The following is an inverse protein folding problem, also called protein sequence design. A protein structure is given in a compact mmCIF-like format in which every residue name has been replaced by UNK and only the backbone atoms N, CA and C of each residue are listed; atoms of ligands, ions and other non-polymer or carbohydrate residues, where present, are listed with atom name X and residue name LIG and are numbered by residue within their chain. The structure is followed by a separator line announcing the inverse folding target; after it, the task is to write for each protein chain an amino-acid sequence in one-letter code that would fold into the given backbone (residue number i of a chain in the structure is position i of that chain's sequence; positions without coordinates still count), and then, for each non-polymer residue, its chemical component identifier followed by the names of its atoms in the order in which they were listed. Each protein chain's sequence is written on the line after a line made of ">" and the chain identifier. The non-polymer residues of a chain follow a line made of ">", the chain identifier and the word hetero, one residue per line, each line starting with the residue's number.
data_IF_178083041225
#
_entry.id   IF_178083041225
#
_cell.length_a   1.000
_cell.length_b   1.000
_cell.length_c   1.000
_cell.angle_alpha   90.00
_cell.angle_beta   90.00
_cell.angle_gamma   90.00
#
_symmetry.space_group_name_H-M   'P 1'
#
loop_
_entity.id
_entity.type
_entity.pdbx_description
1 polymer ?
#
# COMPACT_ATOMS: atom_id res chain seq x y z
N UNK A 1 50.29 32.29 -38.41
CA UNK A 1 49.44 32.78 -38.64
C UNK A 1 47.85 31.96 -37.67
N UNK A 2 46.97 32.43 -37.06
CA UNK A 2 46.23 32.09 -35.46
C UNK A 2 44.72 31.59 -36.42
N UNK A 3 44.54 30.53 -36.03
CA UNK A 3 42.94 30.26 -36.02
C UNK A 3 42.66 29.37 -34.76
N UNK A 4 43.14 30.10 -33.22
CA UNK A 4 42.46 29.44 -32.36
C UNK A 4 40.51 29.74 -32.64
N UNK A 5 39.63 28.64 -33.18
CA UNK A 5 38.37 28.94 -33.13
C UNK A 5 37.90 28.60 -31.35
N UNK A 6 37.89 29.81 -30.99
CA UNK A 6 37.12 29.70 -29.76
C UNK A 6 35.26 29.65 -29.38
N UNK A 7 35.34 28.84 -29.78
CA UNK A 7 33.55 28.44 -29.51
C UNK A 7 33.28 29.25 -28.12
N UNK A 8 32.20 30.68 -28.73
CA UNK A 8 31.90 31.44 -27.86
C UNK A 8 30.26 30.64 -27.60
N UNK A 9 30.03 29.91 -26.43
CA UNK A 9 28.78 29.02 -26.04
C UNK A 9 27.64 30.94 -25.86
N UNK A 10 27.15 31.19 -26.87
CA UNK A 10 26.27 32.17 -26.38
C UNK A 10 25.45 32.80 -25.00
N UNK A 11 25.06 31.23 -24.68
CA UNK A 11 24.67 31.33 -23.34
C UNK A 11 25.13 29.90 -22.82
N UNK A 12 26.08 29.21 -22.31
CA UNK A 12 26.41 27.80 -21.84
C UNK A 12 25.81 27.49 -20.60
N UNK A 13 24.22 26.35 -20.86
CA UNK A 13 23.76 25.98 -19.45
C UNK A 13 24.11 24.46 -19.58
N UNK A 14 24.84 23.98 -17.72
CA UNK A 14 24.45 22.35 -17.17
C UNK A 14 23.22 22.08 -17.35
N UNK A 15 22.48 20.98 -18.09
CA UNK A 15 21.02 20.13 -18.41
C UNK A 15 21.76 18.77 -17.85
N UNK A 16 20.88 18.36 -16.88
CA UNK A 16 20.65 17.22 -16.30
C UNK A 16 19.76 16.37 -16.56
N UNK A 17 19.07 14.84 -16.71
CA UNK A 17 17.96 14.99 -16.63
C UNK A 17 17.83 13.93 -15.26
N UNK A 18 16.43 13.98 -14.64
CA UNK A 18 16.22 13.32 -13.37
C UNK A 18 15.95 11.98 -13.77
N UNK A 19 16.47 10.97 -13.12
CA UNK A 19 16.11 9.24 -13.23
C UNK A 19 14.80 9.19 -12.68
N UNK A 20 14.18 8.77 -13.37
CA UNK A 20 12.83 8.39 -13.39
C UNK A 20 12.37 7.89 -12.06
N UNK A 21 12.84 6.86 -11.20
CA UNK A 21 12.72 6.45 -10.34
C UNK A 21 12.73 7.46 -8.54
N UNK A 22 13.80 8.69 -8.93
CA UNK A 22 13.73 9.65 -7.91
C UNK A 22 13.08 11.15 -8.28
N UNK A 23 11.77 10.46 -9.03
CA UNK A 23 11.41 12.49 -9.62
C UNK A 23 10.45 12.35 -8.65
N UNK A 24 10.02 11.29 -7.87
CA UNK A 24 8.59 11.74 -6.98
C UNK A 24 9.23 12.37 -5.79
N UNK A 25 10.43 11.98 -5.06
CA UNK A 25 11.45 12.44 -4.28
C UNK A 25 11.72 14.70 -4.22
N UNK A 26 11.58 14.35 -5.54
CA UNK A 26 11.99 15.82 -6.47
C UNK A 26 10.98 16.70 -6.91
N UNK A 27 9.76 16.32 -6.27
CA UNK A 27 8.21 17.27 -6.66
C UNK A 27 8.06 16.84 -8.19
N UNK A 28 8.58 16.24 -8.48
CA UNK A 28 7.81 15.59 -10.48
C UNK A 28 9.01 16.08 -11.35
N UNK A 29 9.72 16.74 -11.28
CA UNK A 29 10.70 17.54 -11.94
C UNK A 29 11.25 16.26 -12.84
N UNK A 30 11.55 16.52 -14.47
CA UNK A 30 12.17 15.54 -15.11
C UNK A 30 13.30 16.17 -15.38
N UNK A 31 13.91 17.03 -15.13
CA UNK A 31 15.22 17.57 -15.15
C UNK A 31 15.74 19.11 -14.40
N UNK A 32 16.80 19.27 -14.10
CA UNK A 32 17.16 20.91 -14.10
C UNK A 32 18.61 21.65 -15.31
N UNK A 33 18.28 22.80 -15.22
CA UNK A 33 19.36 23.84 -16.05
C UNK A 33 19.73 24.40 -14.98
N UNK A 34 21.15 24.75 -14.79
CA UNK A 34 21.93 26.06 -14.50
C UNK A 34 22.40 26.45 -15.54
N UNK A 35 22.61 28.27 -15.68
CA UNK A 35 22.96 28.74 -16.31
C UNK A 35 24.35 29.02 -15.78
N UNK A 36 25.22 28.60 -16.82
CA UNK A 36 26.81 29.38 -16.71
C UNK A 36 27.27 30.51 -17.49
N UNK A 37 26.46 31.32 -17.61
CA UNK A 37 26.64 32.63 -18.25
C UNK A 37 27.65 33.45 -18.12
N UNK A 38 27.75 33.48 -16.88
CA UNK A 38 29.08 33.96 -15.96
C UNK A 38 30.54 33.38 -15.98
N UNK A 39 30.77 32.23 -16.08
CA UNK A 39 31.48 31.54 -16.31
C UNK A 39 32.62 31.41 -17.92
N UNK A 40 34.14 31.25 -17.33
CA UNK A 40 35.11 31.61 -18.76
C UNK A 40 34.74 30.37 -19.16
N UNK A 41 34.94 30.63 -20.83
CA UNK A 41 34.59 29.27 -21.53
C UNK A 41 36.21 28.51 -20.98
N UNK A 42 37.38 28.28 -20.84
CA UNK A 42 37.92 27.84 -20.02
C UNK A 42 37.76 27.19 -19.21
N UNK A 43 36.96 27.51 -18.39
CA UNK A 43 36.48 26.63 -17.03
C UNK A 43 35.00 26.42 -17.17
N UNK A 44 34.57 26.12 -17.51
CA UNK A 44 33.31 25.29 -18.16
C UNK A 44 32.85 23.91 -18.22
N UNK A 45 34.12 23.15 -18.77
CA UNK A 45 34.47 21.65 -18.88
C UNK A 45 34.65 21.28 -17.39
N UNK A 46 35.61 21.73 -16.59
CA UNK A 46 35.92 21.40 -15.34
C UNK A 46 34.56 21.74 -14.29
N UNK A 47 33.66 22.92 -14.53
CA UNK A 47 32.96 23.09 -13.67
C UNK A 47 31.47 22.18 -13.77
N UNK A 48 31.52 21.90 -15.05
CA UNK A 48 30.08 20.76 -15.65
C UNK A 48 30.41 19.40 -14.95
N UNK A 49 31.69 19.14 -14.80
CA UNK A 49 32.25 17.76 -14.22
C UNK A 49 31.91 17.62 -13.00
N UNK A 50 32.17 18.36 -12.12
CA UNK A 50 31.67 19.10 -10.79
C UNK A 50 30.11 19.08 -10.90
N UNK A 51 29.84 19.81 -11.41
CA UNK A 51 27.98 19.99 -11.22
C UNK A 51 27.70 18.37 -11.70
N UNK A 52 28.13 18.02 -12.42
CA UNK A 52 27.48 16.41 -12.55
C UNK A 52 27.99 15.18 -11.50
N UNK A 53 28.72 15.04 -10.76
CA UNK A 53 29.41 14.97 -9.64
C UNK A 53 28.40 15.03 -8.47
N UNK A 54 28.82 16.78 -8.27
CA UNK A 54 27.14 17.13 -7.09
C UNK A 54 26.11 16.72 -6.99
N UNK A 55 25.45 16.17 -8.54
CA UNK A 55 23.76 16.09 -8.90
C UNK A 55 23.66 14.72 -8.48
N UNK A 56 25.06 13.50 -8.80
CA UNK A 56 24.86 12.37 -8.37
C UNK A 56 24.78 11.30 -6.98
N UNK A 57 25.71 12.85 -6.61
CA UNK A 57 25.54 12.72 -5.66
C UNK A 57 23.89 12.87 -4.16
N UNK A 58 23.84 13.95 -4.87
CA UNK A 58 22.30 14.25 -4.73
C UNK A 58 21.38 13.39 -4.76
N UNK A 59 21.42 12.75 -6.18
CA UNK A 59 20.52 11.72 -6.67
C UNK A 59 20.79 10.36 -5.72
N UNK A 60 21.77 10.23 -5.02
CA UNK A 60 21.82 8.90 -4.49
C UNK A 60 21.21 9.28 -2.47
N UNK A 61 21.59 10.54 -2.01
CA UNK A 61 21.28 10.87 -0.81
C UNK A 61 19.85 10.63 -1.21
N UNK A 62 18.89 11.40 -2.38
CA UNK A 62 17.51 11.06 -2.33
C UNK A 62 16.89 9.47 -2.22
N UNK A 63 17.75 8.90 -3.23
CA UNK A 63 17.56 7.26 -3.12
C UNK A 63 17.62 6.99 -1.35
N UNK A 64 18.54 7.30 -0.88
CA UNK A 64 18.64 6.81 0.32
C UNK A 64 17.81 7.12 1.70
N UNK A 65 17.15 8.22 1.16
CA UNK A 65 16.32 8.67 2.05
C UNK A 65 14.82 8.15 1.92
N UNK A 66 14.74 8.00 0.62
CA UNK A 66 13.02 7.02 0.48
C UNK A 66 12.84 5.55 1.33
N UNK A 67 11.43 5.59 1.69
CA UNK A 67 11.05 4.60 2.53
C UNK A 67 10.60 3.75 2.11
N UNK A 68 11.33 2.34 1.53
CA UNK A 68 9.96 1.23 1.10
C UNK A 68 9.36 0.63 2.36
N UNK A 69 8.11 -0.37 1.31
CA UNK A 69 7.08 -0.54 1.79
C UNK A 69 7.67 -2.05 2.35
N UNK A 70 7.74 -2.15 3.70
CA UNK A 70 8.22 -3.04 4.80
C UNK A 70 7.39 -3.80 5.28
N UNK A 71 7.54 -5.06 5.81
CA UNK A 71 6.23 -5.86 6.52
C UNK A 71 5.18 -5.13 7.63
N UNK A 72 5.79 -4.51 8.88
CA UNK A 72 5.26 -3.62 9.37
C UNK A 72 4.10 -2.64 9.02
N UNK A 73 4.62 -1.56 8.08
CA UNK A 73 3.74 -1.16 6.97
C UNK A 73 2.66 -1.46 6.15
N UNK A 74 2.67 -3.00 5.92
CA UNK A 74 1.85 -3.77 5.25
C UNK A 74 0.65 -4.15 6.20
N UNK A 75 1.41 -4.74 6.91
CA UNK A 75 0.28 -4.86 8.80
C UNK A 75 -0.51 -3.71 8.92
N UNK A 76 -0.22 -2.71 9.06
CA UNK A 76 -0.84 -1.60 9.61
C UNK A 76 -1.74 -1.18 8.49
N UNK A 77 -1.57 -1.53 7.67
CA UNK A 77 -2.11 -0.82 6.50
C UNK A 77 -3.61 -1.74 6.19
N UNK A 78 -3.00 -2.90 6.10
CA UNK A 78 -3.99 -3.99 6.20
C UNK A 78 -4.92 -4.33 7.33
N UNK A 79 -4.39 -4.07 8.84
CA UNK A 79 -5.33 -4.02 9.74
C UNK A 79 -6.50 -2.52 9.81
N UNK A 80 -6.15 -1.68 8.76
CA UNK A 80 -6.99 -0.25 9.09
C UNK A 80 -8.04 -1.20 7.92
N UNK A 81 -7.76 -1.83 6.41
CA UNK A 81 -8.75 -2.00 5.60
C UNK A 81 -9.51 -3.17 6.15
N UNK A 82 -9.12 -4.24 7.12
CA UNK A 82 -9.65 -5.34 7.92
C UNK A 82 -11.07 -4.12 8.70
N UNK A 83 -10.50 -3.43 9.15
CA UNK A 83 -11.09 -2.26 10.22
C UNK A 83 -12.46 -1.93 9.30
N UNK A 84 -12.42 -1.07 8.23
CA UNK A 84 -13.31 -0.50 7.35
C UNK A 84 -13.71 -1.37 6.93
N UNK A 85 -13.55 -3.10 6.46
CA UNK A 85 -14.10 -3.95 6.09
C UNK A 85 -15.65 -4.04 7.17
N UNK A 86 -15.02 -4.27 8.07
CA UNK A 86 -16.26 -4.35 9.28
C UNK A 86 -17.07 -3.38 9.45
N UNK A 87 -17.00 -2.67 9.88
CA UNK A 87 -17.66 -0.88 9.04
C UNK A 87 -18.39 -0.93 7.95
N UNK A 88 -18.09 -1.46 7.00
CA UNK A 88 -18.77 -1.43 5.90
C UNK A 88 -20.02 -2.37 6.15
N UNK A 89 -19.52 -3.51 6.75
CA UNK A 89 -20.44 -4.59 6.65
C UNK A 89 -21.51 -4.45 7.53
N UNK A 90 -21.32 -3.74 8.68
CA UNK A 90 -22.13 -3.22 9.71
C UNK A 90 -23.18 -2.01 9.32
N UNK A 91 -22.17 -1.26 8.47
CA UNK A 91 -23.54 -0.74 7.51
C UNK A 91 -24.61 -0.91 6.78
N UNK A 92 -24.10 -1.75 5.48
CA UNK A 92 -25.06 -2.87 5.62
C UNK A 92 -25.89 -3.51 6.09
N UNK A 93 -25.87 -4.30 6.92
CA UNK A 93 -26.68 -4.99 8.16
C UNK A 93 -27.71 -4.06 8.77
N UNK A 94 -27.23 -3.01 9.14
CA UNK A 94 -27.67 -2.26 10.08
C UNK A 94 -28.74 -1.18 9.06
N UNK A 95 -28.39 -1.37 7.64
CA UNK A 95 -29.51 -0.37 6.34
C UNK A 95 -30.40 -1.48 6.48
N UNK A 96 -30.20 -2.51 6.51
CA UNK A 96 -31.19 -3.96 5.74
C UNK A 96 -32.24 -4.37 7.05
N UNK A 97 -33.59 -4.37 6.50
CA UNK A 97 -34.71 -4.18 7.79
C UNK A 97 -34.51 -5.20 8.18
N UNK A 98 -34.26 -5.76 9.37
CA UNK A 98 -33.89 -6.92 10.07
C UNK A 98 -35.65 -8.24 10.59
N UNK A 99 -36.29 -7.23 10.81
CA UNK A 99 -38.29 -7.40 10.88
C UNK A 99 -38.55 -7.94 9.66
N UNK A 100 -37.92 -7.44 8.37
CA UNK A 100 -38.93 -7.37 7.42
C UNK A 100 -38.19 -8.99 6.46
N UNK A 101 -39.09 -9.65 5.94
CA UNK A 101 -37.94 -11.00 5.37
C UNK A 101 -37.62 -10.32 3.88
N UNK A 102 -38.26 -9.86 2.82
CA UNK A 102 -38.16 -9.42 2.09
C UNK A 102 -37.20 -8.47 2.00
N UNK A 103 -36.71 -7.31 2.74
CA UNK A 103 -36.03 -6.84 3.27
C UNK A 103 -34.20 -7.14 3.14
N UNK A 104 -34.27 -8.42 4.04
CA UNK A 104 -33.25 -9.49 4.16
C UNK A 104 -32.91 -10.18 2.96
N UNK A 105 -34.00 -10.65 2.34
CA UNK A 105 -33.97 -11.03 0.66
C UNK A 105 -33.31 -10.65 -0.58
N UNK A 106 -33.91 -9.38 -0.64
CA UNK A 106 -33.57 -8.15 -1.44
C UNK A 106 -31.68 -7.97 -1.51
N UNK A 107 -31.70 -7.90 -0.13
CA UNK A 107 -30.30 -7.36 0.07
C UNK A 107 -29.53 -8.48 0.63
N UNK A 108 -29.37 -10.05 0.48
CA UNK A 108 -28.75 -10.89 -0.19
C UNK A 108 -28.79 -10.69 -1.33
N UNK A 109 -29.53 -10.84 -2.27
CA UNK A 109 -29.54 -10.73 -3.45
C UNK A 109 -28.49 -9.79 -4.09
N UNK A 110 -28.36 -8.50 -3.54
CA UNK A 110 -27.87 -7.13 -3.97
C UNK A 110 -26.53 -7.71 -3.31
N UNK A 111 -25.87 -8.28 -2.41
CA UNK A 111 -24.65 -8.49 -1.74
C UNK A 111 -23.72 -9.64 -2.95
N UNK A 112 -25.07 -10.52 -3.32
CA UNK A 112 -24.57 -11.89 -4.25
C UNK A 112 -23.97 -11.64 -5.64
N UNK A 113 -25.55 -10.64 -5.70
CA UNK A 113 -24.52 -10.36 -7.59
C UNK A 113 -23.63 -9.22 -7.41
N UNK A 114 -23.11 -8.49 -6.45
CA UNK A 114 -22.20 -7.82 -6.03
C UNK A 114 -20.64 -8.71 -5.94
N UNK A 115 -20.81 -9.84 -5.39
CA UNK A 115 -19.69 -10.52 -5.18
C UNK A 115 -19.36 -11.83 -6.23
N UNK A 116 -20.85 -12.06 -7.02
CA UNK A 116 -20.59 -12.41 -8.92
C UNK A 116 -19.88 -11.71 -9.40
N UNK A 117 -20.36 -10.36 -9.72
CA UNK A 117 -19.40 -9.45 -10.65
C UNK A 117 -17.93 -9.15 -10.28
N UNK A 118 -17.71 -8.97 -8.58
CA UNK A 118 -15.94 -9.05 -8.45
C UNK A 118 -15.59 -10.54 -8.71
N UNK A 119 -16.33 -11.69 -8.38
CA UNK A 119 -15.26 -12.62 -8.85
C UNK A 119 -15.08 -12.87 -10.51
N UNK A 120 -16.07 -12.39 -11.56
CA UNK A 120 -16.21 -12.54 -12.64
C UNK A 120 -14.76 -11.75 -13.20
N UNK A 121 -14.77 -10.30 -12.20
CA UNK A 121 -13.47 -9.52 -12.72
C UNK A 121 -12.42 -10.17 -12.10
N UNK A 122 -12.17 -10.47 -11.17
CA UNK A 122 -10.50 -11.53 -10.31
C UNK A 122 -10.52 -12.55 -11.08
N UNK A 123 -11.51 -13.29 -11.76
CA UNK A 123 -10.84 -14.89 -12.55
C UNK A 123 -10.63 -14.24 -14.15
N UNK A 124 -11.58 -13.42 -14.60
CA UNK A 124 -11.05 -13.38 -15.67
C UNK A 124 -9.94 -11.99 -15.96
N UNK A 125 -9.64 -10.98 -15.41
CA UNK A 125 -8.82 -10.00 -15.50
C UNK A 125 -8.37 -9.67 -13.84
N UNK A 126 -7.96 -10.10 -13.81
CA UNK A 126 -6.61 -10.18 -12.58
C UNK A 126 -5.96 -8.82 -12.51
N UNK A 127 -5.49 -8.63 -13.85
CA UNK A 127 -4.28 -7.46 -13.08
C UNK A 127 -4.91 -6.32 -13.46
N UNK A 128 -6.40 -6.32 -14.32
CA UNK A 128 -7.28 -5.24 -15.17
C UNK A 128 -7.71 -4.58 -13.52
N UNK A 129 -8.43 -5.47 -12.40
CA UNK A 129 -8.77 -5.23 -11.31
C UNK A 129 -7.76 -4.94 -10.31
N UNK A 130 -7.00 -5.72 -10.39
CA UNK A 130 -5.71 -5.20 -9.29
C UNK A 130 -5.24 -3.58 -9.30
N UNK A 131 -5.14 -3.50 -11.02
CA UNK A 131 -4.93 -1.71 -11.23
C UNK A 131 -6.21 -0.72 -10.61
N UNK A 132 -7.15 -1.09 -10.80
CA UNK A 132 -8.21 -0.20 -10.27
C UNK A 132 -7.51 -0.05 -8.53
N UNK A 133 -7.02 -0.91 -7.99
CA UNK A 133 -6.32 -1.10 -6.60
C UNK A 133 -5.25 0.14 -6.85
N UNK A 134 -4.33 -0.02 -7.58
CA UNK A 134 -3.09 1.02 -7.54
C UNK A 134 -3.46 1.88 -7.28
N UNK A 135 -4.63 2.75 -7.86
CA UNK A 135 -4.80 4.07 -7.09
C UNK A 135 -4.77 4.74 -5.74
N UNK A 136 -5.41 3.64 -5.04
CA UNK A 136 -6.12 3.49 -3.55
C UNK A 136 -5.03 3.41 -3.02
N UNK A 137 -3.74 2.48 -3.66
CA UNK A 137 -2.66 1.82 -2.50
C UNK A 137 -1.42 2.85 -2.57
N UNK A 138 -1.60 3.64 -4.05
CA UNK A 138 -0.57 4.69 -4.16
C UNK A 138 -0.48 6.02 -3.12
N UNK A 139 -2.46 6.32 -2.85
CA UNK A 139 -2.50 7.57 -2.07
C UNK A 139 -2.29 7.10 -0.73
N UNK A 140 -2.73 5.54 -0.01
CA UNK A 140 -2.30 5.44 1.31
C UNK A 140 -0.88 5.35 1.26
N UNK A 141 0.31 5.05 0.57
CA UNK A 141 1.60 4.59 1.06
C UNK A 141 2.35 6.61 0.87
N UNK A 142 1.66 6.93 -0.29
CA UNK A 142 2.12 8.29 -0.01
C UNK A 142 1.79 9.17 1.04
N UNK A 143 0.37 8.99 1.87
CA UNK A 143 0.16 9.36 2.88
C UNK A 143 1.27 8.94 4.24
N UNK A 144 1.75 7.47 3.87
CA UNK A 144 2.98 7.01 5.06
C UNK A 144 4.41 7.43 4.78
N UNK A 145 4.34 7.97 3.84
CA UNK A 145 5.80 7.94 3.28
C UNK A 145 6.45 7.50 2.34
N UNK A 146 5.34 6.43 1.99
CA UNK A 146 6.56 4.99 1.30
C UNK A 146 6.61 5.19 0.03
N UNK A 147 7.58 5.01 -0.40
CA UNK A 147 7.89 5.37 -2.27
C UNK A 147 7.14 4.16 -2.66
N UNK A 148 5.89 4.57 -3.86
CA UNK A 148 4.91 3.90 -4.88
C UNK A 148 5.86 2.62 -5.21
N UNK A 149 6.44 1.41 -4.88
CA UNK A 149 7.04 0.88 -6.13
C UNK A 149 6.09 -0.73 -6.85
N UNK A 150 4.92 -0.50 -7.57
CA UNK A 150 4.25 -1.64 -8.31
C UNK A 150 5.15 -2.71 -8.85
N UNK A 151 5.97 -2.80 -9.35
CA UNK A 151 7.10 -3.75 -9.30
C UNK A 151 7.54 -4.58 -8.25
N UNK A 152 7.38 -4.20 -7.15
CA UNK A 152 8.39 -4.42 -5.98
C UNK A 152 7.55 -5.86 -5.65
N UNK A 153 7.99 -7.24 -4.74
CA UNK A 153 6.91 -7.94 -4.13
C UNK A 153 6.28 -7.81 -3.37
N UNK A 154 6.31 -6.87 -1.78
CA UNK A 154 5.87 -6.68 -0.86
C UNK A 154 4.66 -5.69 -1.40
N UNK A 155 4.55 -4.72 -2.64
CA UNK A 155 3.54 -4.09 -3.03
C UNK A 155 2.30 -5.27 -3.69
N UNK A 156 3.06 -6.00 -4.64
CA UNK A 156 2.45 -7.29 -5.07
C UNK A 156 1.54 -7.84 -4.10
N UNK A 157 2.25 -8.11 -2.87
CA UNK A 157 1.46 -8.91 -2.00
C UNK A 157 0.72 -8.36 -1.33
N UNK A 158 0.88 -6.72 -1.20
CA UNK A 158 -0.19 -5.77 -0.19
C UNK A 158 -1.67 -5.84 -1.26
N UNK A 159 -0.92 -5.64 -2.24
CA UNK A 159 -2.23 -5.37 -3.03
C UNK A 159 -3.10 -6.82 -3.20
N UNK A 160 -2.57 -8.24 -3.59
CA UNK A 160 -3.34 -9.43 -3.40
C UNK A 160 -3.90 -9.66 -2.08
N UNK A 161 -3.54 -9.22 -0.70
CA UNK A 161 -4.06 -9.07 0.18
C UNK A 161 -5.14 -8.39 0.40
N UNK A 162 -5.64 -6.94 -0.66
CA UNK A 162 -6.51 -6.51 -0.62
C UNK A 162 -7.42 -7.41 -1.68
N UNK A 163 -7.66 -8.01 -2.35
CA UNK A 163 -8.33 -9.09 -3.25
C UNK A 163 -8.95 -9.97 -2.36
N UNK A 164 -7.99 -10.52 -0.98
CA UNK A 164 -8.65 -11.62 -0.82
C UNK A 164 -9.17 -10.68 0.50
N UNK A 165 -9.08 -10.18 1.07
CA UNK A 165 -10.28 -9.18 2.03
C UNK A 165 -11.30 -9.06 1.40
N UNK A 166 -11.34 -8.08 0.18
CA UNK A 166 -12.41 -8.01 -0.67
C UNK A 166 -13.33 -9.49 -0.65
N UNK A 167 -12.95 -10.63 -0.73
CA UNK A 167 -13.51 -11.46 -1.06
C UNK A 167 -14.19 -12.02 0.29
N UNK A 168 -13.41 -11.84 1.14
CA UNK A 168 -14.06 -12.14 2.65
C UNK A 168 -15.41 -11.49 3.07
N UNK A 169 -15.04 -10.08 2.90
CA UNK A 169 -16.25 -8.86 3.40
C UNK A 169 -17.26 -9.50 2.59
N UNK A 170 -17.81 -10.30 1.63
CA UNK A 170 -18.62 -10.60 1.13
C UNK A 170 -19.03 -11.52 2.31
N UNK A 171 -18.76 -12.62 2.33
CA UNK A 171 -19.18 -13.80 3.36
C UNK A 171 -19.58 -12.71 4.99
N UNK A 172 -18.92 -11.98 5.59
CA UNK A 172 -19.15 -11.43 6.50
C UNK A 172 -20.50 -10.61 6.31
N UNK A 173 -20.32 -9.85 5.00
CA UNK A 173 -22.09 -9.19 5.23
C UNK A 173 -23.36 -10.55 5.24
N UNK A 174 -23.16 -11.39 5.01
CA UNK A 174 -23.96 -12.07 4.37
C UNK A 174 -24.05 -12.81 5.57
N UNK A 175 -23.44 -13.29 6.19
CA UNK A 175 -23.28 -13.93 8.03
C UNK A 175 -24.06 -13.25 8.66
N UNK A 176 -23.76 -11.62 8.60
CA UNK A 176 -24.70 -10.27 9.53
C UNK A 176 -26.14 -10.13 9.40
N UNK A 177 -26.27 -10.17 7.81
CA UNK A 177 -27.97 -10.37 7.74
C UNK A 177 -28.17 -11.45 7.85
N UNK A 178 -27.91 -13.24 8.23
CA UNK A 178 -28.35 -14.07 8.24
C UNK A 178 -28.16 -13.99 10.45
N UNK A 179 -28.25 -13.27 10.66
CA UNK A 179 -27.82 -13.22 12.04
C UNK A 179 -26.79 -14.72 12.54
N UNK A 180 -25.88 -14.53 12.19
CA UNK A 180 -25.41 -16.10 11.94
C UNK A 180 -24.46 -16.14 13.76
N UNK A 181 -24.73 -15.35 14.02
CA UNK A 181 -23.81 -15.45 15.96
C UNK A 181 -22.40 -14.79 15.49
N UNK A 182 -22.12 -15.01 14.63
CA UNK A 182 -20.44 -14.97 14.80
C UNK A 182 -20.35 -13.01 14.39
N UNK A 183 -19.39 -13.25 14.98
CA UNK A 183 -18.67 -11.70 15.38
C UNK A 183 -17.45 -11.20 14.58
N UNK A 184 -17.37 -9.63 14.86
CA UNK A 184 -15.88 -9.06 14.47
C UNK A 184 -14.52 -9.71 14.48
N UNK A 185 -14.30 -10.09 16.06
CA UNK A 185 -13.36 -11.03 16.00
C UNK A 185 -12.73 -12.33 15.30
N UNK A 186 -14.06 -12.83 15.12
CA UNK A 186 -14.13 -14.02 13.88
C UNK A 186 -14.07 -13.28 12.52
N UNK A 187 -14.42 -12.49 12.00
CA UNK A 187 -13.99 -11.58 10.75
C UNK A 187 -12.34 -11.58 10.74
N UNK A 188 -11.35 -11.13 12.30
CA UNK A 188 -10.45 -10.65 11.74
C UNK A 188 -9.84 -11.96 12.35
N UNK A 189 -9.72 -12.66 12.31
CA UNK A 189 -9.35 -14.22 12.53
C UNK A 189 -9.19 -14.84 11.30
N UNK A 190 -10.62 -14.79 10.79
CA UNK A 190 -10.67 -15.21 9.23
C UNK A 190 -9.54 -14.42 8.05
N UNK A 191 -9.34 -12.74 8.63
CA UNK A 191 -8.56 -12.52 7.74
C UNK A 191 -6.69 -12.30 7.94
N UNK A 192 -6.88 -12.91 9.12
CA UNK A 192 -5.07 -13.81 9.27
C UNK A 192 -5.29 -14.65 9.15
N UNK A 193 -6.03 -15.49 8.96
CA UNK A 193 -5.84 -16.88 8.56
C UNK A 193 -5.80 -17.02 6.64
N UNK A 194 -6.26 -16.19 6.10
CA UNK A 194 -6.41 -16.10 4.59
C UNK A 194 -5.11 -15.19 4.56
N UNK A 195 -4.75 -14.15 5.23
CA UNK A 195 -3.78 -13.23 4.90
C UNK A 195 -2.37 -13.89 5.35
N UNK A 196 -2.45 -14.86 6.35
CA UNK A 196 -1.17 -15.21 7.16
C UNK A 196 -0.02 -14.19 6.99
N UNK A 197 -0.45 -12.86 7.90
CA UNK A 197 0.14 -11.99 8.29
C UNK A 197 0.15 -11.49 9.90
N UNK A 198 -0.12 -12.38 10.38
CA UNK A 198 -0.21 -12.29 12.15
C UNK A 198 -0.79 -11.02 12.39
N UNK A 199 -2.03 -10.55 11.60
CA UNK A 199 -2.68 -9.24 12.23
C UNK A 199 -3.07 -9.03 13.21
N UNK A 200 -3.62 -9.83 13.85
CA UNK A 200 -4.54 -9.81 15.39
C UNK A 200 -3.63 -10.93 16.21
N UNK A 201 -2.31 -10.59 16.66
CA UNK A 201 -1.87 -11.82 17.58
C UNK A 201 -2.42 -11.88 18.84
N UNK A 202 -3.25 -10.68 19.46
CA UNK A 202 -3.80 -10.36 20.70
C UNK A 202 -5.35 -11.34 20.54
N UNK A 203 -5.73 -12.13 19.30
CA UNK A 203 -6.58 -13.11 19.38
C UNK A 203 -6.47 -14.58 19.75
N UNK A 204 -4.81 -14.52 19.11
CA UNK A 204 -4.60 -16.36 19.31
C UNK A 204 -4.23 -16.31 20.83
N UNK A 205 -3.17 -15.38 21.77
CA UNK A 205 -3.16 -15.77 22.81
C UNK A 205 -4.36 -16.03 23.83
N UNK A 206 -5.82 -15.76 23.32
CA UNK A 206 -6.98 -16.03 23.71
C UNK A 206 -7.22 -17.58 23.93
N UNK A 207 -6.71 -18.21 23.24
CA UNK A 207 -6.84 -19.66 22.60
C UNK A 207 -6.17 -20.29 23.56
N UNK A 208 -5.23 -19.89 23.64
CA UNK A 208 -4.26 -20.74 24.82
C UNK A 208 -4.90 -20.93 26.10
N UNK A 209 -4.89 -22.24 26.48
CA UNK A 209 -5.39 -21.91 27.97
C UNK A 209 -4.54 -21.37 29.04
N UNK A 210 -4.78 -20.60 30.06
CA UNK A 210 -4.07 -20.08 30.76
C UNK A 210 -3.79 -21.28 31.71
N UNK A 211 -2.79 -21.80 32.02
CA UNK A 211 -1.97 -23.08 32.72
C UNK A 211 -2.00 -22.30 34.22
N UNK A 212 -3.70 -22.36 34.70
CA UNK A 212 -3.54 -21.99 36.30
C UNK A 212 -2.93 -23.37 36.69
N UNK A 213 -1.52 -22.56 37.37
CA UNK A 213 -0.55 -23.39 38.06
C UNK A 213 -1.75 -24.27 39.12
N UNK A 214 -1.98 -25.69 39.11
CA UNK A 214 -2.21 -26.67 40.21
C UNK A 214 -1.51 -26.37 41.22
N UNK A 215 -1.89 -25.52 42.05
CA UNK A 215 -1.31 -25.80 43.56
C UNK A 215 -2.17 -26.67 44.24
N UNK A 216 -0.67 -27.78 44.49
CA UNK A 216 -1.41 -29.26 45.02
C UNK A 216 -2.18 -29.01 46.27
N UNK A 217 -2.92 -29.64 46.61
CA UNK A 217 -3.67 -29.66 47.82
C UNK A 217 -3.24 -30.21 49.06
N UNK A 218 -2.92 -29.35 50.05
CA UNK A 218 -2.41 -29.74 51.54
C UNK A 218 -3.09 -31.74 51.38
N UNK A 219 -1.38 -32.20 51.84
CA UNK A 219 -2.06 -33.60 52.14
C UNK A 219 -2.66 -33.33 54.04
N UNK A 220 -3.97 -33.92 54.20
CA UNK A 220 -4.25 -33.66 55.59
C UNK A 220 -3.54 -35.10 56.41
N UNK A 221 -3.32 -34.84 57.71
CA UNK A 221 -2.16 -35.14 58.56
C UNK A 221 -2.19 -36.49 58.62
#
# INVERSE_FOLDING_TARGET
>A
MQRNLIYRFKNPYFRISIPKDIRFGLGGSTGFEVSLKDVTNSEIEILCIRLKQITHQIFQEVRSGMKSLELEDMKLILKTEVKKSIDHSHHVHLGTNEFDESSKFDSLKTITKREEKFRREVTDDLRGYEKELDSKLEGILKSLDIEFKPTSISYKQLRRSFVKLYSLRFDWIKDLINETGRSDDDFRRDADEKLKMELFPELIEKLTPIIENFVPEPTEP
#
